data_IF_338786917213
#
_entry.id   IF_338786917213
#
_cell.length_a   1.000
_cell.length_b   1.000
_cell.length_c   1.000
_cell.angle_alpha   90.00
_cell.angle_beta   90.00
_cell.angle_gamma   90.00
#
_symmetry.space_group_name_H-M   'P 1'
#
loop_
_entity.id
_entity.type
_entity.pdbx_description
1 polymer ?
#
# COMPACT_ATOMS: atom_id res chain seq x y z
N UNK A 1 -36.21 46.39 24.86
CA UNK A 1 -35.02 45.46 25.39
C UNK A 1 -35.22 44.50 24.55
N UNK A 2 -36.30 44.14 24.50
CA UNK A 2 -36.93 42.82 24.07
C UNK A 2 -36.30 42.75 22.11
N UNK A 3 -35.94 43.75 21.34
CA UNK A 3 -35.63 43.29 20.22
C UNK A 3 -34.23 43.20 19.83
N UNK A 4 -33.29 43.84 20.94
CA UNK A 4 -31.70 43.93 20.94
C UNK A 4 -31.05 42.24 20.97
N UNK A 5 -31.77 41.90 21.49
CA UNK A 5 -31.16 40.33 22.13
C UNK A 5 -31.77 38.97 20.91
N UNK A 6 -32.47 39.42 20.20
CA UNK A 6 -33.01 37.96 18.59
C UNK A 6 -31.79 38.59 17.52
N UNK A 7 -31.30 40.10 17.43
CA UNK A 7 -30.04 40.00 16.67
C UNK A 7 -28.94 39.75 17.08
N UNK A 8 -28.86 39.17 18.17
CA UNK A 8 -27.56 38.73 18.59
C UNK A 8 -27.53 37.02 18.58
N UNK A 9 -28.60 36.89 18.87
CA UNK A 9 -28.74 34.98 18.11
C UNK A 9 -28.63 35.11 16.65
N UNK A 10 -28.99 35.66 15.88
CA UNK A 10 -28.56 35.42 14.18
C UNK A 10 -26.94 35.38 13.55
N UNK A 11 -26.38 36.42 14.87
CA UNK A 11 -25.10 36.57 14.29
C UNK A 11 -24.07 35.26 14.83
N UNK A 12 -24.54 34.76 15.54
CA UNK A 12 -23.45 33.14 15.86
C UNK A 12 -24.34 32.24 14.92
N UNK A 13 -24.99 32.18 14.49
CA UNK A 13 -25.42 30.83 13.88
C UNK A 13 -24.71 30.60 12.24
N UNK A 14 -23.43 32.02 11.86
CA UNK A 14 -23.32 31.74 10.42
C UNK A 14 -21.03 31.42 10.64
N UNK A 15 -20.85 31.00 11.70
CA UNK A 15 -19.50 30.28 11.84
C UNK A 15 -19.29 29.13 12.35
N UNK A 16 -20.44 28.16 11.45
CA UNK A 16 -19.47 26.76 11.34
C UNK A 16 -19.28 26.62 10.28
N UNK A 17 -17.72 27.50 9.56
CA UNK A 17 -16.71 27.23 8.63
C UNK A 17 -16.66 25.51 8.73
N UNK A 18 -17.02 25.08 8.29
CA UNK A 18 -16.26 23.33 8.28
C UNK A 18 -15.14 23.33 7.75
N UNK A 19 -14.94 22.90 9.01
CA UNK A 19 -13.27 22.33 9.38
C UNK A 19 -13.15 21.18 8.25
N UNK A 20 -12.06 21.91 7.02
CA UNK A 20 -11.45 21.48 6.26
C UNK A 20 -10.62 20.82 6.85
N UNK A 21 -10.25 19.26 6.47
CA UNK A 21 -9.17 18.58 7.48
C UNK A 21 -8.17 17.83 5.56
N UNK A 22 -7.31 18.19 5.88
CA UNK A 22 -6.06 17.40 4.93
C UNK A 22 -6.03 15.59 5.33
N UNK A 23 -6.30 15.02 3.92
CA UNK A 23 -6.08 13.55 3.93
C UNK A 23 -4.71 13.43 3.60
N UNK A 24 -3.79 12.36 3.32
CA UNK A 24 -2.52 12.01 2.94
C UNK A 24 -2.53 10.27 1.96
N UNK A 25 -2.41 10.62 0.97
CA UNK A 25 -2.29 9.75 0.22
C UNK A 25 -1.10 9.38 -0.68
N UNK A 26 -0.92 7.85 -0.81
CA UNK A 26 0.06 7.86 -2.28
C UNK A 26 -0.30 7.53 -3.40
N UNK A 27 0.29 7.72 -4.46
CA UNK A 27 -0.04 7.84 -5.49
C UNK A 27 1.08 8.02 -6.40
N UNK A 28 0.89 6.45 -7.69
CA UNK A 28 2.08 6.26 -8.80
C UNK A 28 1.25 7.33 -9.82
N UNK A 29 2.23 7.78 -10.55
CA UNK A 29 2.08 8.32 -12.34
C UNK A 29 2.99 7.90 -13.14
N UNK A 30 2.57 6.76 -13.65
CA UNK A 30 3.73 5.98 -15.08
C UNK A 30 3.15 6.03 -16.14
N UNK A 31 4.57 6.50 -17.55
CA UNK A 31 3.87 6.25 -18.80
C UNK A 31 3.94 4.98 -19.03
N UNK A 32 2.75 5.06 -19.69
CA UNK A 32 2.30 3.53 -20.14
C UNK A 32 3.11 2.63 -21.00
N UNK A 33 4.17 3.58 -21.56
CA UNK A 33 4.67 2.96 -23.00
C UNK A 33 6.22 2.83 -22.38
N UNK A 34 6.82 3.12 -21.53
CA UNK A 34 8.01 3.21 -21.08
C UNK A 34 8.22 2.38 -19.54
N UNK A 35 7.47 2.71 -19.51
CA UNK A 35 7.34 2.43 -17.65
C UNK A 35 7.72 3.20 -16.73
N UNK A 36 8.68 4.37 -16.76
CA UNK A 36 8.94 4.81 -16.33
C UNK A 36 7.90 6.03 -15.47
N UNK A 37 8.53 6.65 -14.31
CA UNK A 37 7.46 7.43 -13.40
C UNK A 37 7.74 8.97 -13.83
N UNK A 38 6.49 9.53 -14.25
CA UNK A 38 6.28 11.09 -14.08
C UNK A 38 7.07 11.72 -12.79
N UNK A 39 7.89 12.57 -13.44
CA UNK A 39 8.49 13.14 -12.38
C UNK A 39 8.28 14.58 -12.44
N UNK A 40 8.61 15.73 -11.44
CA UNK A 40 8.20 16.88 -11.33
C UNK A 40 7.23 17.24 -11.72
N UNK A 41 5.69 16.42 -10.75
CA UNK A 41 4.45 16.32 -11.00
C UNK A 41 4.57 17.52 -10.25
N UNK A 42 3.40 18.21 -9.94
CA UNK A 42 2.66 19.80 -8.88
C UNK A 42 1.44 19.16 -8.21
N UNK A 43 1.00 20.59 -7.47
CA UNK A 43 -0.68 20.26 -7.44
C UNK A 43 -1.25 20.56 -8.81
N UNK A 44 -1.17 21.81 -9.55
CA UNK A 44 -1.75 22.13 -10.68
C UNK A 44 -1.55 20.85 -11.95
N UNK A 45 -1.19 19.37 -11.47
CA UNK A 45 -1.11 18.65 -12.45
C UNK A 45 -2.13 17.75 -12.48
N UNK A 46 -2.84 17.68 -11.19
CA UNK A 46 -3.97 17.23 -10.80
C UNK A 46 -5.07 17.01 -10.46
N UNK A 47 -6.10 16.75 -10.85
CA UNK A 47 -7.37 16.67 -10.27
C UNK A 47 -7.95 15.36 -9.97
N UNK A 48 -8.59 16.24 -8.66
CA UNK A 48 -8.94 15.26 -7.45
C UNK A 48 -10.30 15.30 -7.28
N UNK A 49 -11.56 14.59 -7.65
CA UNK A 49 -12.80 14.82 -7.12
C UNK A 49 -13.54 13.70 -6.13
N UNK A 50 -14.24 14.13 -5.10
CA UNK A 50 -15.35 13.17 -4.38
C UNK A 50 -17.04 13.41 -5.54
N UNK A 51 -17.39 12.54 -6.46
CA UNK A 51 -18.89 12.83 -6.74
C UNK A 51 -18.12 13.80 -8.21
N UNK A 52 -19.13 14.78 -7.93
CA UNK A 52 -18.37 15.93 -8.46
C UNK A 52 -17.85 17.23 -8.15
N UNK A 53 -17.84 17.19 -7.00
CA UNK A 53 -16.86 18.07 -6.26
C UNK A 53 -15.09 18.18 -6.57
N UNK A 54 -14.87 19.20 -6.63
CA UNK A 54 -13.17 19.33 -7.04
C UNK A 54 -12.46 19.44 -5.55
N UNK A 55 -11.66 18.51 -5.42
CA UNK A 55 -10.74 18.47 -4.15
C UNK A 55 -9.26 19.41 -4.09
N UNK A 56 -9.55 20.47 -3.22
CA UNK A 56 -8.30 20.76 -3.46
C UNK A 56 -6.87 19.99 -2.84
N UNK A 57 -5.70 19.75 -3.93
CA UNK A 57 -4.52 19.37 -3.73
C UNK A 57 -3.69 20.47 -2.86
N UNK A 58 -3.34 20.39 -1.64
CA UNK A 58 -2.81 21.20 -0.89
C UNK A 58 -0.76 21.46 -1.05
N UNK A 59 -0.61 19.79 -1.10
CA UNK A 59 0.96 19.12 -1.35
C UNK A 59 1.11 18.08 -2.63
N UNK A 60 1.93 18.54 -2.67
CA UNK A 60 2.65 17.04 -3.77
C UNK A 60 4.60 17.04 -3.63
N UNK A 61 4.84 15.71 -3.04
CA UNK A 61 5.97 15.44 -2.49
C UNK A 61 6.39 14.28 -2.80
N UNK A 62 7.80 14.41 -3.57
CA UNK A 62 7.69 13.02 -3.86
C UNK A 62 8.61 12.06 -3.77
N UNK A 63 9.46 12.62 -2.91
CA UNK A 63 10.74 11.88 -1.76
C UNK A 63 10.30 12.07 -0.38
N UNK A 64 9.03 11.57 -0.40
CA UNK A 64 8.50 11.32 1.23
C UNK A 64 8.76 9.61 1.74
N UNK A 65 9.24 10.30 3.15
CA UNK A 65 9.59 9.03 4.22
C UNK A 65 8.13 8.12 3.97
N UNK A 66 8.61 6.69 4.07
CA UNK A 66 7.40 5.80 4.18
C UNK A 66 8.35 4.46 5.07
N UNK A 67 7.67 3.36 5.71
CA UNK A 67 7.38 1.96 5.51
C UNK A 67 7.34 1.59 4.87
N UNK A 68 8.14 0.59 4.73
CA UNK A 68 8.23 -0.88 3.78
C UNK A 68 8.00 -1.53 4.41
N UNK A 69 7.23 -2.69 4.50
CA UNK A 69 7.16 -4.46 4.90
C UNK A 69 7.62 -5.06 3.60
N UNK A 70 8.35 -5.96 3.60
CA UNK A 70 8.46 -6.54 2.49
C UNK A 70 8.59 -8.59 2.99
N UNK A 71 7.33 -8.80 2.19
CA UNK A 71 6.60 -10.03 2.76
C UNK A 71 7.04 -11.07 1.84
N UNK A 72 7.73 -11.98 1.83
CA UNK A 72 8.03 -13.22 1.36
C UNK A 72 7.56 -14.38 1.59
N UNK A 73 7.17 -15.52 0.27
CA UNK A 73 6.63 -16.61 0.29
C UNK A 73 7.71 -17.30 0.32
N UNK A 74 7.54 -18.51 1.29
CA UNK A 74 8.51 -19.67 1.32
C UNK A 74 8.08 -21.11 1.49
N UNK A 75 8.11 -21.88 0.62
CA UNK A 75 7.12 -23.28 0.58
C UNK A 75 7.92 -24.07 1.80
N UNK A 76 8.83 -24.08 2.42
CA UNK A 76 9.27 -24.95 3.26
C UNK A 76 10.25 -26.12 3.01
N UNK A 77 9.84 -26.47 1.88
CA UNK A 77 10.66 -27.28 1.05
C UNK A 77 11.39 -27.70 -0.01
N UNK A 78 11.73 -25.89 -0.46
CA UNK A 78 12.49 -25.40 -1.74
C UNK A 78 14.10 -24.64 -1.16
N UNK A 79 14.69 -25.48 -1.11
CA UNK A 79 16.21 -24.57 -1.12
C UNK A 79 16.57 -23.40 -1.88
N UNK A 80 16.27 -23.88 -3.11
CA UNK A 80 16.56 -22.88 -4.12
C UNK A 80 15.60 -21.13 -4.33
N UNK A 81 14.64 -22.05 -3.48
CA UNK A 81 13.38 -20.85 -3.41
C UNK A 81 13.95 -19.68 -2.25
N UNK A 82 14.16 -20.17 -1.37
CA UNK A 82 15.25 -20.05 -0.14
C UNK A 82 16.43 -18.60 -0.70
N UNK A 83 17.20 -19.28 -1.48
CA UNK A 83 18.03 -18.45 -1.73
C UNK A 83 17.63 -17.23 -2.75
N UNK A 84 16.24 -17.11 -3.52
CA UNK A 84 16.28 -16.26 -4.48
C UNK A 84 15.37 -15.31 -3.17
N UNK A 85 14.43 -15.53 -2.43
CA UNK A 85 14.58 -14.66 -1.36
C UNK A 85 15.22 -13.74 -0.67
N UNK A 86 16.10 -14.31 -0.40
CA UNK A 86 17.25 -14.31 0.11
C UNK A 86 18.17 -13.18 -0.79
N UNK A 87 18.44 -13.61 -1.75
CA UNK A 87 18.85 -12.55 -2.89
C UNK A 87 18.37 -11.21 -2.80
N UNK A 88 16.62 -11.22 -2.83
CA UNK A 88 15.70 -10.51 -3.19
C UNK A 88 16.23 -9.11 -1.81
N UNK A 89 15.48 -10.20 -0.85
CA UNK A 89 15.90 -9.42 0.48
C UNK A 89 16.88 -8.19 0.62
N UNK A 90 17.87 -9.25 0.48
CA UNK A 90 19.20 -8.09 0.89
C UNK A 90 19.74 -7.00 -0.78
N UNK A 91 18.89 -7.12 -2.01
CA UNK A 91 19.05 -6.26 -2.85
C UNK A 91 17.84 -5.44 -2.55
N UNK A 92 16.69 -5.56 -1.85
CA UNK A 92 16.18 -4.30 -1.19
C UNK A 92 16.73 -3.74 -0.42
N UNK A 93 17.05 -4.19 0.60
CA UNK A 93 18.03 -3.61 2.05
C UNK A 93 19.32 -2.87 1.20
N UNK A 94 19.94 -3.31 0.06
CA UNK A 94 20.98 -2.57 -0.20
C UNK A 94 20.24 -1.40 -1.03
N UNK A 95 19.44 -1.67 -1.95
CA UNK A 95 18.70 -0.56 -2.60
C UNK A 95 17.88 0.22 -2.17
N UNK A 96 17.58 0.10 -1.30
CA UNK A 96 17.06 0.99 -0.47
C UNK A 96 17.19 2.53 -0.22
N UNK A 97 16.63 3.84 -0.63
CA UNK A 97 16.98 5.16 -0.53
C UNK A 97 17.04 5.42 0.89
N UNK A 98 17.94 6.28 1.32
CA UNK A 98 17.93 6.83 2.61
C UNK A 98 16.74 7.21 3.18
N UNK A 99 17.12 7.31 4.93
CA UNK A 99 15.78 7.31 5.41
C UNK A 99 14.50 6.58 5.40
N UNK A 100 14.62 5.58 3.98
CA UNK A 100 12.99 4.87 4.03
C UNK A 100 13.57 3.34 5.42
N UNK A 101 12.61 3.63 6.05
CA UNK A 101 12.54 1.87 6.96
C UNK A 101 11.75 1.09 6.44
N UNK A 102 12.54 -0.16 6.51
CA UNK A 102 12.35 -1.33 6.44
C UNK A 102 11.88 -2.42 7.06
N UNK A 103 11.28 -3.23 7.04
CA UNK A 103 10.84 -4.48 7.86
C UNK A 103 10.75 -5.73 6.85
N UNK A 104 11.20 -6.59 7.35
CA UNK A 104 11.08 -8.02 6.74
C UNK A 104 9.67 -8.68 7.31
N UNK A 105 8.87 -10.07 6.62
CA UNK A 105 8.99 -11.35 7.33
C UNK A 105 8.37 -12.26 6.21
N UNK A 106 8.58 -13.62 6.40
CA UNK A 106 8.22 -14.44 5.72
C UNK A 106 7.23 -15.19 5.91
N UNK A 107 6.29 -16.02 5.42
CA UNK A 107 5.12 -16.70 5.38
C UNK A 107 5.29 -17.60 4.47
N UNK A 108 4.55 -19.00 4.84
CA UNK A 108 4.15 -20.35 4.62
C UNK A 108 2.72 -20.21 5.47
N UNK A 109 2.80 -21.59 6.00
CA UNK A 109 1.37 -21.79 6.93
C UNK A 109 1.55 -20.98 8.11
N UNK A 110 2.92 -20.23 8.65
CA UNK A 110 2.99 -19.47 9.51
C UNK A 110 3.65 -17.93 8.74
N UNK A 111 3.40 -17.20 9.67
CA UNK A 111 4.44 -15.83 8.81
C UNK A 111 5.06 -15.63 10.23
N UNK A 112 6.66 -15.08 9.84
CA UNK A 112 7.64 -14.53 10.69
C UNK A 112 8.19 -13.11 10.55
N UNK A 113 7.90 -12.13 11.49
CA UNK A 113 8.61 -10.87 11.19
C UNK A 113 9.93 -10.58 11.68
N UNK A 114 10.57 -9.29 11.35
CA UNK A 114 11.41 -9.10 12.24
C UNK A 114 10.73 -7.59 13.11
N UNK A 115 11.39 -7.12 14.24
CA UNK A 115 11.14 -6.49 16.00
C UNK A 115 10.46 -5.31 14.90
N UNK A 116 10.62 -5.06 13.81
CA UNK A 116 9.89 -3.82 13.52
C UNK A 116 10.63 -2.85 12.13
N UNK A 117 10.67 -1.89 12.14
CA UNK A 117 11.38 -1.27 11.14
C UNK A 117 12.57 -0.27 11.31
N UNK A 118 13.55 -0.55 10.87
CA UNK A 118 14.86 -0.25 10.55
C UNK A 118 15.28 0.65 9.60
N UNK A 119 16.09 1.91 9.08
CA UNK A 119 16.54 2.75 8.80
C UNK A 119 18.01 2.20 8.28
N UNK A 120 18.43 1.85 9.43
CA UNK A 120 19.88 1.24 10.01
C UNK A 120 20.27 0.19 8.43
N UNK A 121 21.47 0.06 7.35
CA UNK A 121 21.79 -1.39 6.90
C UNK A 121 22.11 -2.35 7.38
N UNK A 122 23.09 -2.14 8.25
CA UNK A 122 23.50 -3.45 9.13
C UNK A 122 22.99 -3.70 9.90
N UNK A 123 21.08 -3.15 10.52
CA UNK A 123 20.32 -3.83 11.39
C UNK A 123 19.43 -4.49 10.18
N UNK A 124 19.30 -3.88 9.17
CA UNK A 124 18.68 -4.75 8.15
C UNK A 124 19.15 -6.10 7.93
N UNK A 125 20.34 -6.17 7.65
CA UNK A 125 20.58 -7.70 7.33
C UNK A 125 20.86 -8.52 8.07
N UNK A 126 20.63 -8.19 9.55
CA UNK A 126 20.68 -8.75 10.71
C UNK A 126 19.50 -9.35 10.63
N UNK A 127 18.36 -8.36 10.66
CA UNK A 127 17.16 -8.58 10.68
C UNK A 127 16.46 -9.98 9.49
N UNK A 128 17.09 -9.71 8.52
CA UNK A 128 16.49 -10.71 7.13
C UNK A 128 17.39 -11.76 7.21
N UNK A 129 18.91 -11.67 7.74
CA UNK A 129 19.33 -12.99 8.31
C UNK A 129 18.46 -13.97 9.80
N UNK A 130 17.87 -13.27 10.14
CA UNK A 130 16.87 -13.98 11.25
C UNK A 130 15.56 -14.60 11.15
N UNK A 131 15.28 -13.83 9.69
CA UNK A 131 14.26 -14.51 9.22
C UNK A 131 14.37 -15.41 8.18
N UNK A 132 15.05 -15.18 7.41
CA UNK A 132 15.54 -16.67 6.53
C UNK A 132 16.35 -17.88 7.39
N UNK A 133 17.01 -17.79 8.09
CA UNK A 133 17.21 -19.00 9.69
C UNK A 133 15.66 -19.60 9.98
N UNK A 134 15.04 -19.24 9.88
CA UNK A 134 14.24 -19.62 10.64
C UNK A 134 12.67 -19.86 9.38
N UNK A 135 12.71 -19.74 8.30
CA UNK A 135 11.69 -19.45 7.50
C UNK A 135 11.46 -21.32 7.09
N UNK A 136 12.20 -22.13 6.90
CA UNK A 136 12.03 -23.47 6.86
C UNK A 136 11.23 -24.08 7.81
N UNK A 137 10.92 -23.73 8.94
CA UNK A 137 10.26 -23.56 10.11
C UNK A 137 8.40 -23.42 10.16
N UNK A 138 8.43 -22.70 9.03
CA UNK A 138 7.15 -21.84 9.05
C UNK A 138 5.76 -23.16 8.55
N UNK A 139 6.03 -23.74 7.67
CA UNK A 139 5.35 -25.20 7.06
C UNK A 139 5.50 -25.67 5.90
N UNK A 140 4.48 -26.04 5.39
CA UNK A 140 4.26 -26.52 4.17
C UNK A 140 3.18 -25.75 3.30
N UNK A 141 1.88 -25.29 3.52
CA UNK A 141 0.80 -24.52 3.39
C UNK A 141 1.05 -23.40 3.08
N UNK A 142 0.26 -22.30 2.26
CA UNK A 142 0.40 -20.73 2.07
C UNK A 142 -1.12 -20.53 2.68
N UNK A 143 -0.58 -19.53 3.45
CA UNK A 143 -1.66 -18.53 4.39
C UNK A 143 -1.27 -16.98 3.99
N UNK A 144 -1.71 -17.16 2.72
CA UNK A 144 -1.23 -15.21 2.45
C UNK A 144 -2.46 -14.87 2.60
N UNK A 145 -3.56 -14.64 2.92
CA UNK A 145 -3.95 -13.54 4.03
C UNK A 145 -3.97 -13.66 5.39
N UNK A 146 -3.61 -14.71 5.80
CA UNK A 146 -3.49 -14.49 7.55
C UNK A 146 -1.90 -14.10 7.12
N UNK A 147 -1.00 -14.18 6.55
CA UNK A 147 0.38 -13.30 6.66
C UNK A 147 0.02 -12.00 6.13
N UNK A 148 -0.82 -11.39 5.51
CA UNK A 148 -1.20 -10.27 5.23
C UNK A 148 -2.02 -8.93 6.61
N UNK A 149 -3.32 -9.99 6.87
CA UNK A 149 -3.65 -9.76 8.16
C UNK A 149 -2.08 -9.45 9.16
N UNK A 150 -1.68 -10.20 9.94
CA UNK A 150 -0.53 -9.86 10.24
C UNK A 150 0.14 -9.02 9.91
N UNK A 151 0.85 -9.12 8.96
CA UNK A 151 1.57 -7.50 8.23
C UNK A 151 1.12 -6.59 8.41
N UNK A 152 -0.30 -6.36 8.28
CA UNK A 152 -1.04 -4.88 8.72
C UNK A 152 -0.45 -4.56 9.78
N UNK A 153 -0.70 -5.60 11.20
CA UNK A 153 -0.16 -4.88 12.55
C UNK A 153 0.92 -4.65 12.80
N UNK A 154 2.04 -5.13 12.13
CA UNK A 154 3.06 -4.65 12.33
C UNK A 154 3.14 -3.51 12.41
N UNK A 155 2.62 -2.74 11.71
CA UNK A 155 2.59 -1.31 11.28
C UNK A 155 1.96 -0.45 12.70
N UNK A 156 1.65 -0.70 13.79
CA UNK A 156 0.78 -0.60 14.96
C UNK A 156 -0.15 0.56 14.58
N UNK A 157 0.07 1.92 14.39
CA UNK A 157 -0.47 2.93 14.12
C UNK A 157 0.06 3.09 12.66
N UNK A 158 -0.61 3.24 11.76
CA UNK A 158 -0.61 3.57 10.57
C UNK A 158 -0.20 4.67 9.66
N UNK A 159 0.53 4.92 9.28
CA UNK A 159 0.97 6.41 8.69
C UNK A 159 0.77 6.28 6.65
N UNK A 160 0.66 7.50 6.78
CA UNK A 160 0.37 7.87 5.44
C UNK A 160 1.49 7.32 4.41
N UNK A 161 1.85 6.63 3.36
CA UNK A 161 3.18 5.78 2.57
C UNK A 161 3.23 4.15 2.92
N UNK A 162 2.78 4.36 4.20
CA UNK A 162 2.77 2.97 4.59
C UNK A 162 2.38 1.86 3.73
N UNK A 163 3.77 0.82 3.23
CA UNK A 163 3.20 -0.02 2.17
C UNK A 163 3.59 -1.58 2.91
N UNK A 164 3.07 -2.56 2.08
CA UNK A 164 3.82 -3.70 2.02
C UNK A 164 3.87 -4.40 0.44
N UNK A 165 5.24 -4.94 0.06
CA UNK A 165 5.24 -5.74 -0.68
C UNK A 165 5.32 -6.96 -0.64
N UNK A 166 4.50 -7.70 -1.17
CA UNK A 166 4.44 -9.02 -1.35
C UNK A 166 4.91 -9.97 -2.42
N UNK A 167 5.98 -10.65 -2.29
CA UNK A 167 6.30 -11.81 -3.25
C UNK A 167 5.76 -13.20 -3.39
N UNK A 168 5.08 -13.30 -4.14
CA UNK A 168 4.21 -15.00 -3.64
C UNK A 168 3.69 -15.35 -5.04
N UNK A 169 3.58 -16.59 -5.14
CA UNK A 169 2.70 -17.59 -6.06
C UNK A 169 1.35 -17.11 -5.99
N UNK A 170 0.97 -16.46 -5.23
CA UNK A 170 -0.50 -15.80 -5.10
C UNK A 170 -1.51 -16.55 -4.98
N UNK A 171 -1.03 -17.81 -4.08
CA UNK A 171 -1.99 -19.08 -3.40
C UNK A 171 -2.10 -19.11 -2.52
N UNK A 172 -3.80 -19.39 -1.86
CA UNK A 172 -3.59 -19.54 -0.49
C UNK A 172 -4.22 -20.95 -0.38
N UNK A 173 -4.13 -22.02 0.56
CA UNK A 173 -4.78 -22.89 1.19
C UNK A 173 -4.74 -22.94 2.70
N UNK A 174 -4.51 -21.76 3.80
CA UNK A 174 -3.68 -21.89 4.75
C UNK A 174 -4.22 -20.81 5.44
N UNK A 175 -5.23 -20.05 5.12
CA UNK A 175 -5.66 -18.85 6.09
C UNK A 175 -6.87 -19.28 6.47
N UNK A 176 -7.03 -18.91 7.94
CA UNK A 176 -8.44 -18.58 8.50
C UNK A 176 -9.18 -17.34 7.88
N UNK A 177 -8.51 -15.93 7.39
CA UNK A 177 -8.96 -15.15 7.26
C UNK A 177 -9.51 -15.29 5.80
N UNK A 178 -10.43 -14.53 5.31
CA UNK A 178 -10.81 -14.28 4.07
C UNK A 178 -10.35 -13.11 3.20
N UNK A 179 -9.52 -13.24 2.13
CA UNK A 179 -9.22 -11.76 1.34
C UNK A 179 -10.09 -11.18 1.04
N UNK A 180 -11.61 -10.90 1.27
CA UNK A 180 -12.72 -10.22 1.11
C UNK A 180 -12.43 -9.37 2.42
N UNK A 181 -12.37 -9.60 3.68
CA UNK A 181 -11.96 -9.24 5.08
C UNK A 181 -10.59 -8.57 4.79
N UNK A 182 -9.32 -8.91 4.60
CA UNK A 182 -8.26 -8.49 4.84
C UNK A 182 -8.51 -7.63 3.65
N UNK A 183 -8.51 -7.44 2.27
CA UNK A 183 -9.09 -6.33 1.32
C UNK A 183 -9.61 -5.04 2.27
N UNK A 184 -10.33 -5.37 3.31
CA UNK A 184 -11.51 -4.29 3.91
C UNK A 184 -10.07 -3.71 4.87
N UNK A 185 -9.34 -4.28 5.67
CA UNK A 185 -8.49 -4.39 6.29
C UNK A 185 -7.39 -2.64 5.45
N UNK A 186 -6.72 -3.37 4.58
CA UNK A 186 -5.81 -2.61 3.59
C UNK A 186 -6.92 -1.44 3.34
N UNK A 187 -7.91 -1.19 2.80
CA UNK A 187 -8.63 0.08 2.40
C UNK A 187 -8.75 0.71 3.87
N UNK A 188 -8.84 0.48 5.11
CA UNK A 188 -9.69 0.89 6.22
C UNK A 188 -8.24 1.31 7.21
N UNK A 189 -7.14 0.95 6.65
CA UNK A 189 -6.10 1.53 7.02
C UNK A 189 -5.20 2.70 5.83
N UNK A 190 -5.39 2.27 4.98
CA UNK A 190 -4.98 3.39 3.76
C UNK A 190 -3.63 2.71 3.57
N UNK A 191 -3.02 1.34 3.90
CA UNK A 191 -1.96 0.99 3.51
C UNK A 191 -1.75 0.43 2.11
N UNK A 192 -0.65 0.71 1.66
CA UNK A 192 -0.69 0.29 0.00
C UNK A 192 0.00 -1.14 0.03
N UNK A 193 -0.70 -1.95 -0.80
CA UNK A 193 -0.07 -3.35 -1.11
C UNK A 193 0.34 -3.64 -2.73
N UNK A 194 1.54 -3.95 -2.80
CA UNK A 194 2.42 -4.52 -3.93
C UNK A 194 2.22 -5.80 -4.05
N UNK A 195 1.96 -6.50 -5.19
CA UNK A 195 2.10 -7.64 -5.28
C UNK A 195 2.75 -8.27 -6.52
N UNK A 196 3.78 -8.99 -6.49
CA UNK A 196 4.83 -9.58 -7.10
C UNK A 196 4.57 -11.14 -6.91
N UNK A 197 3.91 -11.34 -8.51
CA UNK A 197 4.26 -12.77 -9.12
C UNK A 197 5.55 -13.58 -9.11
N UNK A 198 5.53 -14.62 -8.50
CA UNK A 198 6.30 -15.28 -8.97
C UNK A 198 5.82 -16.36 -10.08
N UNK A 199 6.89 -16.53 -11.04
CA UNK A 199 6.56 -17.78 -12.12
C UNK A 199 6.50 -19.14 -11.25
N UNK A 200 5.71 -19.74 -11.00
CA UNK A 200 5.98 -21.07 -10.51
C UNK A 200 5.78 -21.91 -11.91
N UNK A 201 7.09 -22.47 -11.63
CA UNK A 201 7.12 -23.82 -13.32
C UNK A 201 6.89 -24.72 -11.98
N UNK A 202 5.24 -24.95 -11.98
CA UNK A 202 4.74 -26.07 -11.65
C UNK A 202 5.75 -27.49 -12.35
N UNK A 203 6.86 -28.42 -11.30
CA UNK A 203 6.53 -29.66 -11.62
C UNK A 203 5.74 -30.53 -11.39
N UNK A 204 4.48 -30.70 -12.25
CA UNK A 204 3.49 -30.97 -11.56
C UNK A 204 3.95 -32.84 -11.80
N UNK A 205 4.12 -33.33 -10.38
CA UNK A 205 4.42 -34.84 -10.08
C UNK A 205 3.48 -35.59 -9.03
N UNK A 206 2.52 -35.78 -9.51
CA UNK A 206 1.25 -36.72 -9.03
C UNK A 206 0.08 -36.08 -7.87
N UNK A 207 -0.79 -36.39 -7.75
CA UNK A 207 -2.32 -36.08 -7.43
C UNK A 207 -2.27 -35.36 -6.59
N UNK A 208 -2.12 -33.84 -7.28
CA UNK A 208 -2.53 -32.81 -6.30
C UNK A 208 -4.18 -32.04 -6.86
N UNK A 209 -5.03 -32.10 -6.16
CA UNK A 209 -6.15 -30.99 -6.40
C UNK A 209 -6.04 -30.39 -6.66
N UNK A 210 -5.87 -29.42 -7.55
CA UNK A 210 -5.92 -28.07 -8.11
C UNK A 210 -6.81 -27.47 -7.31
N UNK A 211 -6.51 -26.80 -6.21
CA UNK A 211 -7.55 -25.09 -5.85
C UNK A 211 -7.47 -23.89 -6.99
N UNK A 212 -8.02 -23.71 -7.50
CA UNK A 212 -7.70 -22.29 -8.85
C UNK A 212 -6.82 -21.42 -7.81
N UNK A 213 -6.18 -21.27 -8.42
CA UNK A 213 -4.90 -20.23 -8.18
C UNK A 213 -5.59 -18.98 -8.97
N UNK A 214 -6.05 -18.89 -10.21
CA UNK A 214 -6.70 -18.17 -10.60
C UNK A 214 -7.72 -16.59 -9.61
N UNK A 215 -8.58 -17.49 -8.16
CA UNK A 215 -9.38 -17.04 -7.38
C UNK A 215 -8.60 -16.01 -6.69
N UNK A 216 -7.70 -16.57 -6.13
CA UNK A 216 -7.01 -15.70 -5.10
C UNK A 216 -5.85 -14.81 -5.82
N UNK A 217 -5.81 -15.26 -6.79
CA UNK A 217 -5.04 -13.87 -8.15
C UNK A 217 -5.62 -12.84 -8.21
N UNK A 218 -6.65 -13.37 -8.64
CA UNK A 218 -7.99 -12.37 -8.73
C UNK A 218 -8.16 -11.32 -7.69
N UNK A 219 -8.73 -11.92 -6.65
CA UNK A 219 -8.61 -11.23 -5.02
C UNK A 219 -7.31 -10.67 -4.86
N UNK A 220 -5.91 -11.13 -5.08
CA UNK A 220 -5.15 -10.42 -4.34
C UNK A 220 -5.21 -9.23 -5.62
N UNK A 221 -5.05 -9.04 -6.65
CA UNK A 221 -5.11 -7.64 -7.70
C UNK A 221 -6.13 -6.95 -7.51
N UNK A 222 -7.42 -7.51 -6.74
CA UNK A 222 -8.33 -6.71 -6.57
C UNK A 222 -7.88 -5.38 -5.69
N UNK A 223 -7.36 -6.39 -4.37
CA UNK A 223 -7.15 -5.32 -3.29
C UNK A 223 -5.47 -4.61 -3.50
N UNK A 224 -4.50 -5.19 -4.19
CA UNK A 224 -3.50 -4.42 -4.78
C UNK A 224 -4.29 -3.15 -5.24
N UNK A 225 -5.21 -2.91 -6.63
CA UNK A 225 -5.97 -1.91 -7.16
C UNK A 225 -6.61 -1.18 -6.17
N UNK A 226 -7.11 -1.44 -5.07
CA UNK A 226 -7.92 -1.12 -4.17
C UNK A 226 -7.65 -0.04 -3.22
N UNK A 227 -6.03 -0.66 -2.69
CA UNK A 227 -5.35 0.15 -1.89
C UNK A 227 -4.33 0.88 -2.36
N UNK A 228 -4.21 0.90 -3.90
CA UNK A 228 -3.28 1.95 -4.66
C UNK A 228 -2.06 1.69 -4.91
N UNK A 229 -1.94 0.19 -4.54
CA UNK A 229 -0.92 -0.26 -4.96
C UNK A 229 -0.63 -0.93 -6.58
N UNK A 230 -0.35 -1.73 -7.14
CA UNK A 230 0.04 -2.58 -7.83
C UNK A 230 0.09 -4.26 -8.17
N UNK A 231 -0.38 -4.89 -9.05
CA UNK A 231 -0.24 -6.45 -9.11
C UNK A 231 0.45 -6.80 -10.26
N UNK A 232 1.81 -7.37 -10.15
CA UNK A 232 2.76 -7.60 -11.84
C UNK A 232 3.25 -8.82 -11.56
N UNK A 233 3.98 -9.21 -12.48
CA UNK A 233 4.92 -10.53 -12.45
C UNK A 233 5.95 -9.96 -11.64
N UNK A 234 6.83 -10.94 -10.64
CA UNK A 234 8.23 -10.13 -10.51
C UNK A 234 8.92 -9.82 -11.40
N UNK A 235 9.52 -8.57 -11.59
CA UNK A 235 10.74 -8.35 -12.19
C UNK A 235 11.07 -7.13 -11.29
N UNK A 236 12.52 -6.54 -11.98
CA UNK A 236 12.97 -5.54 -11.48
C UNK A 236 12.63 -4.22 -11.21
N UNK A 237 11.97 -3.80 -12.08
CA UNK A 237 10.89 -3.19 -12.15
C UNK A 237 10.40 -2.98 -11.33
N UNK A 238 9.45 -3.40 -11.25
CA UNK A 238 8.54 -3.67 -10.13
C UNK A 238 9.16 -3.12 -8.76
N UNK A 239 10.48 -3.25 -8.35
CA UNK A 239 10.86 -3.17 -7.06
C UNK A 239 11.08 -1.56 -7.23
N UNK A 240 11.48 -1.19 -8.29
CA UNK A 240 11.25 0.75 -8.27
C UNK A 240 10.00 1.69 -7.74
N UNK A 241 8.49 0.70 -8.04
CA UNK A 241 7.61 1.17 -7.16
C UNK A 241 7.16 1.21 -5.99
N UNK A 242 8.14 -0.02 -5.54
CA UNK A 242 8.02 0.15 -3.92
C UNK A 242 8.68 2.04 -3.19
N UNK A 243 9.67 2.32 -3.64
CA UNK A 243 10.19 3.53 -3.40
C UNK A 243 9.77 4.94 -4.17
N UNK A 244 8.63 4.37 -5.21
CA UNK A 244 8.74 5.76 -6.57
C UNK A 244 6.80 5.85 -6.17
N UNK A 245 6.45 6.97 -6.22
CA UNK A 245 5.05 7.71 -6.00
C UNK A 245 5.10 9.39 -5.30
N UNK A 246 4.28 10.03 -5.28
CA UNK A 246 4.16 11.16 -4.77
C UNK A 246 2.94 11.30 -3.67
N UNK A 247 3.44 11.86 -2.26
CA UNK A 247 2.52 11.81 -1.41
C UNK A 247 1.68 12.85 -1.63
N UNK A 248 0.69 13.14 -1.97
CA UNK A 248 -0.09 13.99 -1.85
C UNK A 248 -1.34 14.35 -0.45
N UNK A 249 -1.20 15.52 0.06
CA UNK A 249 -1.91 16.09 0.42
C UNK A 249 -3.10 16.86 -0.27
N UNK A 250 -4.97 16.46 0.75
CA UNK A 250 -5.95 16.58 -0.33
C UNK A 250 -6.81 17.40 0.94
N UNK A 251 -7.29 18.37 0.59
CA UNK A 251 -8.23 18.83 1.56
C UNK A 251 -10.27 18.17 1.41
N UNK A 252 -10.15 17.80 2.38
CA UNK A 252 -11.58 16.89 2.74
C UNK A 252 -12.50 17.96 2.95
N UNK A 253 -13.70 18.76 2.43
CA UNK A 253 -14.85 19.93 2.97
C UNK A 253 -15.23 19.37 3.95
N UNK A 254 -15.68 18.08 4.42
CA UNK A 254 -16.10 17.85 5.40
C UNK A 254 -15.30 17.12 6.71
N UNK A 255 -15.57 16.91 8.07
CA UNK A 255 -14.67 16.49 9.12
C UNK A 255 -14.16 15.30 8.86
N UNK A 256 -14.12 14.53 7.68
CA UNK A 256 -12.89 13.58 7.48
C UNK A 256 -13.06 12.14 8.32
N UNK A 257 -13.80 12.18 8.86
CA UNK A 257 -14.33 10.83 10.06
C UNK A 257 -14.18 9.44 8.94
N UNK A 258 -14.41 9.33 7.89
CA UNK A 258 -15.41 8.54 7.01
C UNK A 258 -13.75 8.67 6.00
N UNK A 259 -13.67 7.54 5.38
CA UNK A 259 -13.08 7.24 3.88
C UNK A 259 -14.03 7.31 2.32
N UNK A 260 -13.65 8.22 1.68
CA UNK A 260 -14.23 8.78 0.53
C UNK A 260 -13.87 7.78 -0.75
N UNK A 261 -14.66 7.22 -1.37
CA UNK A 261 -14.40 7.25 -3.15
C UNK A 261 -14.02 8.59 -3.40
N UNK A 262 -13.09 8.58 -3.96
CA UNK A 262 -12.92 9.55 -5.45
C UNK A 262 -12.34 9.04 -6.49
N UNK A 263 -11.80 10.14 -6.91
CA UNK A 263 -11.22 10.32 -8.53
C UNK A 263 -10.62 11.06 -8.50
N UNK A 264 -8.91 10.44 -9.44
CA UNK A 264 -8.05 11.04 -9.60
C UNK A 264 -7.43 11.43 -11.53
N UNK A 265 -7.30 12.06 -11.91
CA UNK A 265 -6.94 12.60 -12.98
C UNK A 265 -5.66 13.07 -13.25
N UNK A 266 -4.95 13.18 -14.35
CA UNK A 266 -3.92 14.16 -14.51
C UNK A 266 -4.12 15.15 -15.89
N UNK A 267 -4.24 16.57 -15.18
CA UNK A 267 -4.47 17.60 -16.50
C UNK A 267 -3.95 17.00 -17.92
N UNK A 268 -4.91 17.23 -18.91
CA UNK A 268 -4.62 17.49 -20.11
C UNK A 268 -3.08 17.98 -20.82
N UNK A 269 -2.84 19.48 -19.73
CA UNK A 269 -1.50 19.93 -19.95
C UNK A 269 0.10 18.94 -20.44
N UNK A 270 -0.45 17.49 -19.47
CA UNK A 270 1.28 17.17 -19.36
C UNK A 270 0.39 15.64 -20.37
N UNK A 271 -0.19 15.69 -20.30
CA UNK A 271 -0.95 14.30 -20.91
C UNK A 271 -0.54 15.21 -22.76
N UNK A 272 0.42 14.88 -23.08
CA UNK A 272 0.38 15.14 -24.52
C UNK A 272 -0.60 14.44 -25.43
N UNK A 273 -1.46 14.69 -25.96
CA UNK A 273 -2.50 13.63 -26.84
C UNK A 273 -1.93 12.22 -27.37
N UNK A 274 -0.69 11.83 -27.27
CA UNK A 274 -0.30 10.41 -27.20
C UNK A 274 0.55 9.51 -26.28
N UNK A 275 0.51 10.56 -25.20
CA UNK A 275 0.95 9.50 -24.14
C UNK A 275 0.03 8.92 -23.28
N UNK A 276 0.16 7.93 -22.89
CA UNK A 276 -0.85 6.91 -22.40
C UNK A 276 -0.23 7.21 -20.78
N UNK A 277 -0.83 7.04 -19.61
CA UNK A 277 -0.43 6.85 -18.32
C UNK A 277 -1.56 5.85 -17.34
N UNK A 278 -0.29 5.32 -16.37
CA UNK A 278 -1.31 4.67 -15.14
C UNK A 278 -1.24 5.56 -14.58
N UNK A 279 -2.48 6.23 -13.33
CA UNK A 279 -2.51 6.50 -12.49
C UNK A 279 -2.67 5.55 -11.45
N UNK A 280 -1.90 5.03 -10.24
CA UNK A 280 -2.23 4.14 -9.38
C UNK A 280 -2.50 4.79 -8.12
N UNK A 281 -3.88 4.66 -7.50
CA UNK A 281 -4.07 5.47 -6.17
C UNK A 281 -5.08 4.55 -5.39
N UNK A 282 -5.45 4.18 -4.50
CA UNK A 282 -6.31 3.90 -3.43
C UNK A 282 -7.91 4.43 -3.84
N UNK A 283 -9.01 3.33 -4.24
CA UNK A 283 -9.89 3.50 -4.31
C UNK A 283 -10.49 4.33 -3.45
N UNK A 284 -10.33 4.92 -2.14
CA UNK A 284 -10.86 5.82 -0.94
C UNK A 284 -9.96 6.18 0.09
N UNK A 285 -10.21 7.68 -0.32
CA UNK A 285 -9.12 8.66 0.29
C UNK A 285 -9.32 8.51 1.85
N UNK A 286 -7.96 8.06 2.66
CA UNK A 286 -8.26 7.57 3.97
C UNK A 286 -8.60 8.58 4.86
N UNK A 287 -8.93 8.32 6.15
CA UNK A 287 -9.53 9.57 6.85
C UNK A 287 -8.60 10.68 7.35
N UNK A 288 -8.78 11.83 7.26
CA UNK A 288 -7.66 12.98 8.08
C UNK A 288 -7.20 12.72 9.27
N UNK A 289 -5.89 12.44 9.28
CA UNK A 289 -5.08 12.04 10.47
C UNK A 289 -4.94 13.11 11.04
N UNK A 290 -5.67 14.02 11.78
CA UNK A 290 -6.50 14.67 13.08
C UNK A 290 -7.36 13.73 13.72
N UNK A 291 -8.63 13.13 12.84
CA UNK A 291 -9.44 12.34 13.30
C UNK A 291 -9.28 11.13 13.81
N UNK A 292 -8.13 10.25 12.94
CA UNK A 292 -7.36 8.97 14.06
C UNK A 292 -6.59 9.42 15.15
N UNK A 293 -6.12 10.53 15.63
CA UNK A 293 -5.82 10.89 17.01
C UNK A 293 -6.88 11.11 18.19
N UNK A 294 -8.04 11.71 17.46
CA UNK A 294 -8.98 11.43 18.40
C UNK A 294 -9.55 10.50 18.97
N UNK A 295 -9.76 9.71 18.46
CA UNK A 295 -10.80 8.73 18.27
C UNK A 295 -9.82 7.30 19.06
N UNK A 296 -9.00 7.77 20.09
CA UNK A 296 -8.30 7.41 21.44
C UNK A 296 -9.10 8.12 22.68
#
# INVERSE_FOLDING_TARGET
MRHALRLLLILFSSLALGQSCTSYTVVGAVDRKTGDDLSNLNSEDFDAKIGNEHLAITSVTQNFSNRLLVLLETDGTNSDRIEEVVSLATRLAREAPEGRQLAFGAFAQRSLFTRGFSGDAAERARQINAVIEEAPTLGKRIAIYEALHNALALFGMHEPGDTILVVADGYDDGSDHSGDSVEKEFVATGTRLLVMLRQTYSHVSGNFVWKNPEIDRAILQRMAARSGGVYTMFNAYAFGMAWRGYMLGIDIPENGAKAHKWKLRLHSTIAKPRRRFNLYYPEQLPPCAATLAQAR
#
